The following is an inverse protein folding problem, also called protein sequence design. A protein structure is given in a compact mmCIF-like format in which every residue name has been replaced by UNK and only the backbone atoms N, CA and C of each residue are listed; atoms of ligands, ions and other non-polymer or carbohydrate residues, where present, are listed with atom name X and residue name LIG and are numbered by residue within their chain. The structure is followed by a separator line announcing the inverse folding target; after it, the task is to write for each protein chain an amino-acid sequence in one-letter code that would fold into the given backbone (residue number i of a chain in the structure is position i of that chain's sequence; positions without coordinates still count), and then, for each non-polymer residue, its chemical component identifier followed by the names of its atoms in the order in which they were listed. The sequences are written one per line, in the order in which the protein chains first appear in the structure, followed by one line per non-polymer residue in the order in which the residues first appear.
data_IF_735946599234
#
_entry.id   IF_735946599234
#
_cell.length_a   1.000
_cell.length_b   1.000
_cell.length_c   1.000
_cell.angle_alpha   90.00
_cell.angle_beta   90.00
_cell.angle_gamma   90.00
#
_symmetry.space_group_name_H-M   'P 1'
#
loop_
_entity.id
_entity.type
_entity.pdbx_description
1 polymer ?
#
# COMPACT_ATOMS: atom_id res chain seq x y z
N UNK A 1 -5.85 21.74 8.82
CA UNK A 1 -5.74 20.76 8.22
C UNK A 1 -6.41 20.64 6.94
N UNK A 2 -4.96 20.80 6.20
CA UNK A 2 -5.64 20.51 4.23
C UNK A 2 -6.16 19.44 4.43
N UNK A 3 -7.52 18.82 3.98
CA UNK A 3 -7.88 17.39 3.73
C UNK A 3 -6.85 16.91 2.41
N UNK A 4 -6.52 15.78 2.64
CA UNK A 4 -5.88 14.59 1.42
C UNK A 4 -6.94 14.33 0.47
N UNK A 5 -7.04 14.53 -0.18
CA UNK A 5 -7.76 14.44 -1.97
C UNK A 5 -6.79 13.55 -2.30
N UNK A 6 -7.31 12.56 -3.32
CA UNK A 6 -7.09 11.75 -4.20
C UNK A 6 -7.50 12.41 -5.54
N UNK A 7 -6.00 12.77 -6.56
CA UNK A 7 -6.10 12.61 -8.09
C UNK A 7 -5.86 11.78 -8.65
N UNK A 8 -6.40 11.14 -9.93
CA UNK A 8 -6.15 10.33 -10.87
C UNK A 8 -4.27 11.12 -11.14
N UNK A 9 -3.51 9.16 -11.58
CA UNK A 9 -2.30 9.86 -11.87
C UNK A 9 -1.43 9.50 -13.49
N UNK A 10 -1.75 9.89 -13.99
CA UNK A 10 -1.33 9.71 -15.46
C UNK A 10 0.45 9.93 -15.65
N UNK A 11 1.03 8.67 -16.31
CA UNK A 11 1.27 7.43 -15.97
C UNK A 11 1.16 6.92 -15.04
N UNK A 12 0.33 5.91 -14.87
CA UNK A 12 0.76 4.67 -13.28
C UNK A 12 1.53 4.01 -13.19
N UNK A 13 2.10 4.01 -11.80
CA UNK A 13 3.16 3.19 -11.18
C UNK A 13 3.26 2.08 -11.55
N UNK A 14 4.19 1.80 -11.67
CA UNK A 14 4.38 -0.20 -11.58
C UNK A 14 3.98 -0.74 -10.24
N UNK A 15 3.37 -1.56 -10.25
CA UNK A 15 2.84 -2.58 -8.76
C UNK A 15 4.30 -2.86 -8.08
N UNK A 16 4.49 -2.62 -7.20
CA UNK A 16 5.47 -3.34 -6.25
C UNK A 16 5.20 -3.69 -4.95
N UNK A 17 3.31 -3.65 -4.51
CA UNK A 17 2.32 -4.12 -3.38
C UNK A 17 1.10 -4.55 -4.01
N UNK A 18 0.25 -5.32 -3.10
CA UNK A 18 -1.16 -5.25 -3.45
C UNK A 18 -1.17 -6.04 -2.18
N UNK A 19 -2.34 -4.91 -1.51
CA UNK A 19 -3.43 -4.92 -0.44
C UNK A 19 -4.75 -5.23 -0.51
N UNK A 20 -5.41 -6.44 0.57
CA UNK A 20 -7.03 -6.77 0.39
C UNK A 20 -7.02 -6.43 1.76
N UNK A 21 -8.60 -6.39 1.65
CA UNK A 21 -9.62 -6.73 3.37
C UNK A 21 -10.48 -7.97 3.30
N UNK A 22 -10.92 -8.53 4.28
CA UNK A 22 -11.71 -10.09 3.79
C UNK A 22 -11.33 -10.83 2.88
N UNK A 23 -12.72 -11.46 2.21
CA UNK A 23 -12.36 -12.80 1.20
C UNK A 23 -11.12 -12.32 0.07
N UNK A 24 -11.06 -11.09 -0.55
CA UNK A 24 -9.81 -10.98 -1.25
C UNK A 24 -7.90 -11.61 -0.60
N UNK A 25 -8.54 -10.65 0.83
CA UNK A 25 -7.22 -10.95 1.58
C UNK A 25 -6.73 -12.52 1.92
N UNK A 26 -7.50 -13.42 1.80
CA UNK A 26 -7.62 -14.57 2.18
C UNK A 26 -7.04 -15.21 0.71
N UNK A 27 -7.64 -15.35 -0.33
CA UNK A 27 -7.06 -15.75 -1.65
C UNK A 27 -5.64 -15.16 -2.00
N UNK A 28 -5.25 -13.98 -1.58
CA UNK A 28 -3.88 -13.55 -1.55
C UNK A 28 -3.23 -14.28 -0.60
N UNK A 29 -3.66 -14.71 0.64
CA UNK A 29 -2.71 -15.28 1.43
C UNK A 29 -2.33 -17.04 1.11
N UNK A 30 -3.55 -17.30 0.67
CA UNK A 30 -3.31 -18.82 -0.04
C UNK A 30 -2.62 -18.43 -1.51
N UNK A 31 -2.07 -17.88 -1.97
CA UNK A 31 -1.68 -17.45 -3.35
C UNK A 31 -0.32 -16.74 -2.72
N UNK A 32 0.00 -16.63 -1.64
CA UNK A 32 1.42 -15.64 -1.69
C UNK A 32 2.56 -16.73 -1.50
N UNK A 33 3.64 -16.24 -1.94
CA UNK A 33 4.83 -17.23 -2.08
C UNK A 33 5.64 -16.77 -0.95
N UNK A 34 6.55 -17.44 -0.21
CA UNK A 34 7.33 -17.48 0.45
C UNK A 34 8.47 -16.05 0.46
N UNK A 35 8.98 -15.53 -0.95
CA UNK A 35 9.44 -14.68 -0.96
C UNK A 35 8.84 -13.44 -0.87
N UNK A 36 7.67 -13.26 -0.69
CA UNK A 36 7.15 -11.85 -0.81
C UNK A 36 7.60 -11.49 1.03
N UNK A 37 7.21 -10.09 1.09
CA UNK A 37 7.57 -9.48 2.53
C UNK A 37 5.88 -9.47 2.67
N UNK A 38 5.26 -9.58 4.16
CA UNK A 38 3.82 -9.72 4.57
C UNK A 38 3.70 -8.42 5.52
N UNK A 39 2.65 -7.74 5.53
CA UNK A 39 2.80 -7.10 6.41
C UNK A 39 0.36 -6.73 6.54
N UNK A 40 0.46 -6.52 7.78
CA UNK A 40 -1.02 -6.92 8.24
C UNK A 40 -1.39 -5.69 9.25
N UNK A 41 -2.42 -4.99 9.44
CA UNK A 41 -3.44 -3.89 10.01
C UNK A 41 -4.45 -3.90 9.53
N UNK A 42 -5.00 -3.91 10.86
CA UNK A 42 -7.06 -3.05 10.55
C UNK A 42 -7.55 -4.10 9.70
N UNK A 43 -7.19 -5.63 9.54
CA UNK A 43 -7.83 -6.32 8.42
C UNK A 43 -7.31 -6.64 7.19
N UNK A 44 -6.45 -5.31 7.06
CA UNK A 44 -5.89 -5.67 5.85
C UNK A 44 -4.74 -6.17 5.47
N UNK A 45 -4.57 -7.47 4.53
CA UNK A 45 -3.51 -7.89 4.52
C UNK A 45 -2.37 -7.31 3.41
N UNK A 46 -1.41 -6.97 3.11
CA UNK A 46 0.08 -6.40 2.36
C UNK A 46 0.70 -7.41 1.82
N UNK A 47 0.79 -7.63 0.74
CA UNK A 47 1.97 -8.10 0.20
C UNK A 47 3.01 -7.73 -0.80
N UNK A 48 4.51 -7.54 -0.20
CA UNK A 48 4.91 -6.79 -0.92
C UNK A 48 6.11 -7.79 -1.39
N UNK A 49 6.23 -7.40 -3.27
CA UNK A 49 7.28 -7.67 -3.90
C UNK A 49 8.82 -7.68 -3.24
N UNK A 50 9.57 -8.08 -3.42
CA UNK A 50 11.11 -7.77 -3.72
C UNK A 50 11.66 -7.36 -4.85
N UNK A 51 10.85 -7.79 -6.14
CA UNK A 51 11.27 -7.39 -7.38
C UNK A 51 10.93 -6.17 -7.68
N UNK A 52 11.23 -5.18 -8.04
CA UNK A 52 10.85 -4.03 -8.34
C UNK A 52 10.26 -3.63 -9.32
N UNK A 53 9.83 -4.63 -10.20
CA UNK A 53 8.78 -5.59 -11.39
C UNK A 53 7.57 -5.51 -10.68
N UNK A 54 7.67 -6.14 -9.60
CA UNK A 54 6.11 -6.56 -9.17
C UNK A 54 5.72 -7.98 -9.51
N UNK A 55 6.56 -8.78 -10.50
CA UNK A 55 6.12 -10.10 -11.49
C UNK A 55 6.01 -11.32 -10.61
N UNK A 56 6.16 -11.19 -9.02
CA UNK A 56 5.59 -12.14 -8.55
C UNK A 56 4.29 -12.01 -7.08
N UNK A 57 3.75 -10.60 -7.66
CA UNK A 57 2.63 -10.39 -6.49
C UNK A 57 1.52 -11.23 -7.36
N UNK A 58 0.45 -11.78 -5.90
CA UNK A 58 -0.60 -12.99 -7.04
C UNK A 58 -1.42 -11.83 -7.43
N UNK A 59 -2.00 -12.41 -8.15
CA UNK A 59 -3.83 -11.77 -8.82
C UNK A 59 -4.66 -12.23 -7.66
N UNK A 60 -5.91 -11.05 -7.26
CA UNK A 60 -6.96 -11.76 -7.11
C UNK A 60 -8.26 -10.74 -7.30
N UNK A 61 -9.53 -10.70 -7.03
CA UNK A 61 -10.08 -10.15 -7.46
C UNK A 61 -10.99 -9.39 -6.19
N UNK A 62 -10.69 -7.59 -6.14
CA UNK A 62 -10.89 -6.85 -5.18
C UNK A 62 -9.57 -6.43 -4.08
N UNK A 63 -8.76 -6.46 -5.16
CA UNK A 63 -7.28 -6.16 -4.66
C UNK A 63 -7.30 -4.88 -5.34
N UNK A 64 -5.93 -4.04 -3.83
CA UNK A 64 -6.15 -2.74 -4.45
C UNK A 64 -4.27 -2.90 -4.97
N UNK A 65 -4.01 -2.70 -6.24
CA UNK A 65 -2.44 -2.35 -6.78
C UNK A 65 -1.68 -1.19 -5.85
N UNK A 66 -0.61 -1.54 -5.17
CA UNK A 66 0.22 -0.56 -4.62
C UNK A 66 1.85 0.24 -5.25
N UNK A 67 2.26 1.06 -5.01
CA UNK A 67 3.38 1.58 -5.54
C UNK A 67 4.11 2.54 -4.35
N UNK A 68 5.43 2.44 -3.88
CA UNK A 68 6.01 3.83 -3.51
C UNK A 68 5.77 4.94 -3.93
N UNK A 69 5.30 5.75 -3.69
CA UNK A 69 5.25 7.20 -3.93
C UNK A 69 5.52 8.28 -2.77
N UNK A 70 7.37 9.13 -3.02
CA UNK A 70 7.90 9.78 -1.87
C UNK A 70 7.25 9.28 -0.77
N UNK A 71 7.70 8.11 -0.10
CA UNK A 71 7.58 7.98 1.16
C UNK A 71 5.99 7.20 1.75
N UNK A 72 5.08 7.20 0.43
CA UNK A 72 3.56 6.43 0.79
C UNK A 72 3.60 5.79 0.08
N UNK A 73 3.05 4.32 0.39
CA UNK A 73 2.67 3.64 -0.79
C UNK A 73 0.88 3.65 -1.40
N UNK A 74 0.84 3.58 -2.09
CA UNK A 74 -0.33 4.30 -3.12
C UNK A 74 -0.93 3.70 -4.00
N UNK A 75 -2.08 3.08 -4.36
CA UNK A 75 -3.04 2.92 -5.70
C UNK A 75 -2.07 3.54 -6.45
N UNK A 76 -1.77 2.72 -7.86
CA UNK A 76 -0.98 2.86 -8.42
C UNK A 76 -1.14 3.79 -9.70
N UNK A 77 -2.77 3.80 -10.03
CA UNK A 77 -3.59 4.90 -10.96
C UNK A 77 -3.73 6.35 -9.94
N UNK A 78 -3.12 6.27 -8.93
CA UNK A 78 -3.78 7.49 -7.99
C UNK A 78 -2.48 8.17 -7.18
N UNK A 79 -2.53 9.61 -7.19
CA UNK A 79 -1.54 10.31 -6.55
C UNK A 79 -2.79 11.19 -5.18
N UNK A 80 -1.59 11.68 -4.60
CA UNK A 80 -2.27 12.72 -3.28
C UNK A 80 -2.45 14.61 -3.74
N UNK A 81 -3.55 14.93 -3.63
CA UNK A 81 -3.17 16.60 -3.01
C UNK A 81 -3.39 17.08 -1.57
N UNK A 82 -2.69 17.20 -0.72
CA UNK A 82 -1.22 18.04 -1.25
C UNK A 82 -0.40 16.79 -1.61
N UNK A 83 1.28 17.09 -2.04
CA UNK A 83 1.95 16.14 -2.76
C UNK A 83 1.90 15.10 -1.81
N UNK A 84 2.58 13.58 -1.99
CA UNK A 84 2.92 12.56 -1.21
C UNK A 84 3.69 12.92 -0.20
N UNK A 85 5.15 13.29 -0.38
CA UNK A 85 5.73 13.51 0.50
C UNK A 85 5.24 13.98 1.83
N UNK A 86 4.24 15.28 1.19
CA UNK A 86 3.73 16.19 2.83
C UNK A 86 2.78 15.19 3.43
N UNK A 87 2.27 14.09 2.69
CA UNK A 87 1.13 13.19 3.62
C UNK A 87 2.15 12.32 4.50
N UNK A 88 3.25 11.70 3.69
CA UNK A 88 4.07 10.71 4.55
C UNK A 88 4.34 11.36 5.50
N UNK A 89 5.17 11.99 5.71
CA UNK A 89 5.63 13.35 6.95
C UNK A 89 4.20 13.49 7.90
N UNK A 90 3.11 14.05 7.46
CA UNK A 90 2.15 13.65 8.25
C UNK A 90 1.45 12.60 8.94
N UNK A 91 1.60 11.47 8.35
CA UNK A 91 1.00 10.53 8.56
C UNK A 91 2.63 9.27 9.41
N UNK A 92 3.36 9.77 9.03
CA UNK A 92 4.64 8.88 10.19
C UNK A 92 4.16 9.67 11.44
N UNK A 93 4.17 11.26 11.49
CA UNK A 93 3.88 11.39 12.89
C UNK A 93 2.74 11.26 13.66
N UNK A 94 1.63 10.27 12.88
CA UNK A 94 0.68 9.90 14.25
C UNK A 94 0.75 8.23 14.13
N UNK A 95 1.61 7.34 13.06
CA UNK A 95 1.62 6.87 13.23
C UNK A 95 2.21 5.85 13.78
N UNK A 96 2.10 4.64 14.82
CA UNK A 96 2.67 4.02 15.96
C UNK A 96 4.40 4.19 15.35
N UNK A 97 5.32 3.87 16.83
CA UNK A 97 6.55 3.49 16.65
C UNK A 97 6.89 2.50 16.66
N UNK A 98 7.87 2.42 15.73
CA UNK A 98 8.31 1.07 14.53
C UNK A 98 7.88 0.96 13.61
N UNK A 99 6.51 1.70 13.13
CA UNK A 99 6.45 1.03 11.95
C UNK A 99 7.71 1.33 10.51
N UNK A 100 7.50 0.20 9.59
CA UNK A 100 8.34 0.35 8.52
C UNK A 100 7.89 0.47 7.19
N UNK A 101 6.73 0.76 7.24
CA UNK A 101 5.52 1.10 5.89
C UNK A 101 4.59 1.77 6.31
N UNK A 102 3.97 2.93 5.10
CA UNK A 102 2.87 3.73 5.45
C UNK A 102 2.26 3.53 3.70
N UNK A 103 1.19 3.13 3.92
CA UNK A 103 -0.20 2.86 2.63
C UNK A 103 -1.12 3.64 2.96
N UNK A 104 -1.52 4.68 2.35
CA UNK A 104 -2.44 5.14 2.26
C UNK A 104 -3.91 5.22 1.08
N UNK A 105 -4.88 4.09 1.02
CA UNK A 105 -5.90 3.85 0.38
C UNK A 105 -7.09 4.62 0.78
N UNK A 106 -8.12 5.24 -0.11
CA UNK A 106 -9.15 5.59 -0.37
C UNK A 106 -9.74 5.27 1.06
N UNK A 107 -10.11 6.07 2.19
CA UNK A 107 -10.74 5.88 3.69
C UNK A 107 -9.53 5.39 4.57
N UNK A 108 -8.44 4.82 4.69
CA UNK A 108 -7.71 3.82 4.89
C UNK A 108 -6.44 4.44 5.12
N UNK A 109 -5.17 4.99 6.20
CA UNK A 109 -4.20 4.92 6.63
C UNK A 109 -3.60 3.85 6.73
N UNK A 110 -2.50 2.79 6.54
CA UNK A 110 -2.08 1.66 7.36
C UNK A 110 -0.95 2.03 7.85
N UNK A 111 -0.76 1.69 8.88
CA UNK A 111 0.72 2.07 9.59
C UNK A 111 1.40 0.29 9.34
N UNK A 112 2.20 -0.10 8.96
CA UNK A 112 2.95 -1.75 8.86
C UNK A 112 4.41 -1.91 9.37
N UNK A 113 4.42 -2.78 10.16
CA UNK A 113 5.64 -3.35 9.57
C UNK A 113 6.10 -4.75 9.01
N UNK A 114 6.47 -4.30 8.35
CA UNK A 114 6.49 -5.69 7.03
C UNK A 114 7.78 -6.55 7.50
N UNK A 115 7.46 -7.82 7.60
CA UNK A 115 8.17 -9.36 7.80
C UNK A 115 8.66 -9.84 6.63
#
# INVERSE_FOLDING_TARGET
MTPVRFVPREPPLTPTAVAARGPAAEALRAAARTTLRVAQADGWLLLLSRDPRGADLPWADGVHWLAPDQGLYLPTHLTTDPPPALVARAAARRAPRGHTLLALLPGHLLAVTAR
#
